data_IF_969358820505
#
_entry.id   IF_969358820505
#
_cell.length_a   1.000
_cell.length_b   1.000
_cell.length_c   1.000
_cell.angle_alpha   90.00
_cell.angle_beta   90.00
_cell.angle_gamma   90.00
#
_symmetry.space_group_name_H-M   'P 1'
#
loop_
_entity.id
_entity.type
_entity.pdbx_description
1 polymer ?
#
# COMPACT_ATOMS: atom_id res chain seq x y z
N UNK A 1 -12.40 43.84 60.72
CA UNK A 1 -12.67 43.36 59.46
C UNK A 1 -11.54 42.29 58.93
N UNK A 2 -12.27 41.78 57.97
CA UNK A 2 -11.45 40.26 56.98
C UNK A 2 -11.08 40.98 55.68
N UNK A 3 -10.05 41.62 55.06
CA UNK A 3 -10.61 41.19 53.61
C UNK A 3 -8.58 40.06 53.42
N UNK A 4 -9.03 39.28 52.72
CA UNK A 4 -8.20 38.19 51.92
C UNK A 4 -8.14 38.71 50.73
N UNK A 5 -7.09 38.81 50.64
CA UNK A 5 -6.55 39.24 48.82
C UNK A 5 -5.73 38.15 48.22
N UNK A 6 -6.62 37.18 47.66
CA UNK A 6 -6.30 35.90 46.71
C UNK A 6 -5.44 36.45 45.49
N UNK A 7 -4.39 35.52 45.32
CA UNK A 7 -3.68 35.30 44.40
C UNK A 7 -4.87 34.54 43.23
N UNK A 8 -4.45 34.85 41.81
CA UNK A 8 -4.21 34.52 40.87
C UNK A 8 -2.92 34.81 39.94
N UNK A 9 -2.40 33.56 39.88
CA UNK A 9 -1.65 32.71 39.47
C UNK A 9 -3.17 32.02 38.42
N UNK A 10 -2.23 32.30 37.14
CA UNK A 10 -2.71 31.36 35.88
C UNK A 10 -2.60 32.89 34.57
N UNK A 11 -1.85 33.15 34.07
CA UNK A 11 -1.63 33.78 33.25
C UNK A 11 -0.36 32.88 32.17
N UNK A 12 -0.26 31.48 32.11
CA UNK A 12 1.12 31.08 31.45
C UNK A 12 0.52 29.83 30.96
N UNK A 13 -0.47 29.54 29.92
CA UNK A 13 -0.29 28.34 28.88
C UNK A 13 -1.17 28.43 27.85
N UNK A 14 -1.48 29.64 26.93
CA UNK A 14 -2.38 29.62 25.72
C UNK A 14 -1.41 29.73 24.42
N UNK A 15 -0.35 29.89 24.50
CA UNK A 15 0.42 30.13 23.16
C UNK A 15 1.50 29.17 22.93
N UNK A 16 1.28 27.87 23.29
CA UNK A 16 1.72 26.64 22.17
C UNK A 16 0.94 25.77 21.63
N UNK A 17 0.02 26.15 21.26
CA UNK A 17 -0.96 25.52 19.89
C UNK A 17 -0.90 26.27 19.10
N UNK A 18 0.48 26.49 18.67
CA UNK A 18 0.96 26.78 17.13
C UNK A 18 1.06 25.34 16.52
N UNK A 19 0.05 24.52 15.95
CA UNK A 19 0.13 23.13 15.39
C UNK A 19 1.10 23.62 14.36
N UNK A 20 2.05 23.05 14.13
CA UNK A 20 2.78 22.49 13.35
C UNK A 20 1.53 22.08 12.31
N UNK A 21 1.23 22.81 11.17
CA UNK A 21 0.46 22.95 10.32
C UNK A 21 1.44 22.09 9.36
N UNK A 22 1.58 20.78 9.46
CA UNK A 22 1.98 19.99 8.60
C UNK A 22 1.63 20.29 7.44
N UNK A 23 2.80 19.62 6.46
CA UNK A 23 2.45 20.13 4.85
C UNK A 23 1.54 18.88 4.75
N UNK A 24 0.40 19.49 4.03
CA UNK A 24 -0.21 18.51 4.09
C UNK A 24 -1.89 19.23 3.72
N UNK A 25 -2.12 19.42 2.59
CA UNK A 25 -3.69 20.11 2.49
C UNK A 25 -4.48 18.79 2.76
N UNK A 26 -5.94 19.13 3.51
CA UNK A 26 -6.77 18.15 3.50
C UNK A 26 -7.23 17.46 2.48
N UNK A 27 -7.06 16.10 1.96
CA UNK A 27 -7.63 15.35 1.33
C UNK A 27 -9.17 15.41 1.32
N UNK A 28 -9.36 15.55 -0.51
CA UNK A 28 -11.00 15.20 0.02
C UNK A 28 -11.24 14.15 -0.36
N UNK A 29 -12.21 13.60 0.01
CA UNK A 29 -12.82 12.03 0.20
C UNK A 29 -13.51 11.29 -0.53
N UNK A 30 -13.89 12.79 -1.66
CA UNK A 30 -14.57 12.13 -2.83
C UNK A 30 -14.13 10.73 -4.21
N UNK A 31 -13.03 10.80 -4.44
CA UNK A 31 -11.91 9.76 -4.45
C UNK A 31 -11.52 8.94 -4.13
N UNK A 32 -11.89 8.49 -2.47
CA UNK A 32 -11.02 7.78 -1.97
C UNK A 32 -11.60 6.25 -1.74
N UNK A 33 -13.32 6.20 -2.19
CA UNK A 33 -14.08 4.65 -2.59
C UNK A 33 -13.89 4.63 -3.97
N UNK A 34 -13.50 5.40 -5.03
CA UNK A 34 -13.76 5.21 -6.19
C UNK A 34 -12.56 4.52 -6.66
N UNK A 35 -11.73 4.73 -5.82
CA UNK A 35 -10.01 4.45 -6.27
C UNK A 35 -10.22 2.86 -5.39
N UNK A 36 -10.66 2.65 -4.13
CA UNK A 36 -10.61 1.01 -3.80
C UNK A 36 -11.60 0.58 -4.73
N UNK A 37 -12.39 0.59 -5.21
CA UNK A 37 -13.43 0.20 -6.23
C UNK A 37 -12.54 -0.22 -7.37
N UNK A 38 -11.98 0.36 -8.11
CA UNK A 38 -10.98 0.10 -9.39
C UNK A 38 -9.87 -0.77 -8.97
N UNK A 39 -9.17 -0.42 -7.71
CA UNK A 39 -7.97 -1.56 -7.33
C UNK A 39 -8.75 -3.11 -7.18
N UNK A 40 -10.08 -2.78 -6.53
CA UNK A 40 -10.43 -4.49 -5.85
C UNK A 40 -10.90 -5.30 -7.24
N UNK A 41 -11.72 -4.60 -8.43
CA UNK A 41 -12.35 -5.27 -9.34
C UNK A 41 -11.20 -5.16 -10.20
N UNK A 42 -9.67 -4.42 -10.29
CA UNK A 42 -8.68 -4.73 -11.00
C UNK A 42 -7.65 -6.17 -10.94
N UNK A 43 -7.60 -6.37 -9.05
CA UNK A 43 -6.67 -6.97 -8.47
C UNK A 43 -7.16 -8.51 -8.43
N UNK A 44 -8.42 -8.50 -8.70
CA UNK A 44 -9.20 -10.11 -8.73
C UNK A 44 -8.41 -11.12 -9.83
N UNK A 45 -8.41 -10.57 -11.15
CA UNK A 45 -7.76 -11.12 -12.03
C UNK A 45 -6.18 -10.36 -12.80
N UNK A 46 -6.18 -9.49 -12.05
CA UNK A 46 -5.38 -8.41 -12.73
C UNK A 46 -5.72 -8.14 -14.28
N UNK A 47 -6.92 -8.18 -14.79
CA UNK A 47 -7.39 -7.70 -16.18
C UNK A 47 -7.10 -6.22 -16.58
N UNK A 48 -6.31 -6.56 -17.54
CA UNK A 48 -6.23 -5.64 -18.44
C UNK A 48 -6.76 -4.27 -18.78
N UNK A 49 -7.78 -5.04 -19.23
CA UNK A 49 -9.15 -3.98 -19.59
C UNK A 49 -9.56 -3.16 -18.46
N UNK A 50 -9.54 -3.83 -17.11
CA UNK A 50 -9.86 -2.76 -16.10
C UNK A 50 -8.25 -2.11 -15.36
N UNK A 51 -7.25 -1.87 -15.78
CA UNK A 51 -6.34 -1.35 -15.33
C UNK A 51 -6.18 0.49 -15.62
N UNK A 52 -6.75 0.21 -17.33
CA UNK A 52 -6.90 1.71 -17.38
C UNK A 52 -7.78 2.46 -16.35
N UNK A 53 -9.27 1.83 -15.81
CA UNK A 53 -10.25 1.85 -15.04
C UNK A 53 -9.14 2.54 -13.48
N UNK A 54 -8.28 1.48 -13.03
CA UNK A 54 -7.66 2.25 -12.26
C UNK A 54 -6.89 3.12 -12.27
N UNK A 55 -6.06 3.07 -13.36
CA UNK A 55 -4.97 4.41 -13.51
C UNK A 55 -6.02 5.60 -13.69
N UNK A 56 -7.08 5.62 -14.06
CA UNK A 56 -8.01 7.25 -14.04
C UNK A 56 -8.81 7.27 -12.73
N UNK A 57 -9.01 6.42 -11.89
CA UNK A 57 -8.96 6.44 -10.15
C UNK A 57 -7.81 7.02 -9.31
N UNK A 58 -6.41 6.34 -9.84
CA UNK A 58 -5.60 7.42 -9.50
C UNK A 58 -5.45 8.65 -9.87
N UNK A 59 -5.57 8.99 -11.37
CA UNK A 59 -5.60 10.23 -11.87
C UNK A 59 -6.52 11.44 -11.04
N UNK A 60 -7.70 11.01 -10.41
CA UNK A 60 -8.52 11.84 -9.62
C UNK A 60 -7.68 12.61 -8.48
N UNK A 61 -7.22 12.13 -7.88
CA UNK A 61 -5.60 12.72 -6.91
C UNK A 61 -5.15 13.68 -7.20
N UNK A 62 -5.09 14.31 -8.49
CA UNK A 62 -4.44 15.14 -9.24
C UNK A 62 -5.42 16.45 -9.28
N UNK A 63 -6.63 16.48 -9.34
CA UNK A 63 -7.52 16.88 -9.86
C UNK A 63 -8.01 18.61 -9.25
N UNK A 64 -7.70 18.53 -7.65
CA UNK A 64 -8.16 19.76 -6.58
C UNK A 64 -6.95 19.81 -5.47
N UNK A 65 -5.92 19.07 -5.47
CA UNK A 65 -4.98 19.31 -4.07
C UNK A 65 -3.47 19.01 -4.25
N UNK A 66 -3.58 20.65 -5.35
CA UNK A 66 -2.27 20.61 -5.36
C UNK A 66 -0.69 20.43 -4.53
N UNK A 67 -1.25 20.25 -3.44
CA UNK A 67 -0.16 20.11 -2.05
C UNK A 67 -0.56 18.86 -1.45
N UNK A 68 -1.43 17.93 -1.74
CA UNK A 68 -1.63 16.26 -1.52
C UNK A 68 -0.94 15.98 -1.38
N UNK A 69 -0.26 15.29 -0.43
CA UNK A 69 0.84 14.07 -0.77
C UNK A 69 0.02 12.94 -0.95
N UNK A 70 -1.26 12.36 -1.44
CA UNK A 70 -1.92 11.38 -2.01
C UNK A 70 -2.12 12.08 -3.41
N UNK A 71 -1.80 13.00 -3.50
CA UNK A 71 -1.35 13.27 -5.33
C UNK A 71 -0.21 12.90 -5.77
N UNK A 72 0.50 12.89 -5.09
CA UNK A 72 2.46 12.92 -5.34
C UNK A 72 1.92 11.47 -5.37
N UNK A 73 1.40 10.69 -4.33
CA UNK A 73 1.54 9.44 -4.05
C UNK A 73 0.83 8.40 -5.27
N UNK A 74 0.00 8.82 -5.65
CA UNK A 74 -1.16 8.47 -6.90
C UNK A 74 -0.06 8.61 -8.13
N UNK A 75 0.83 9.63 -8.37
CA UNK A 75 1.74 9.33 -9.28
C UNK A 75 2.70 8.17 -9.70
N UNK A 76 3.39 8.08 -8.23
CA UNK A 76 4.04 6.85 -7.83
C UNK A 76 3.65 5.54 -7.81
N UNK A 77 2.37 5.20 -7.73
CA UNK A 77 1.50 3.90 -7.88
C UNK A 77 1.27 3.54 -9.32
N UNK A 78 1.24 5.28 -10.08
CA UNK A 78 0.90 4.96 -11.72
C UNK A 78 2.30 4.40 -11.90
N UNK A 79 3.55 5.12 -12.25
CA UNK A 79 4.84 4.82 -12.48
C UNK A 79 5.29 3.12 -12.15
N UNK A 80 5.03 2.47 -10.52
CA UNK A 80 5.47 1.52 -10.24
C UNK A 80 4.44 0.30 -10.93
N UNK A 81 3.68 0.38 -10.84
CA UNK A 81 2.29 -0.41 -11.67
C UNK A 81 2.53 -1.50 -12.58
N UNK A 82 3.17 -1.29 -13.61
CA UNK A 82 3.20 -1.94 -14.92
C UNK A 82 4.73 -2.33 -14.37
N UNK A 83 6.03 -1.69 -13.64
CA UNK A 83 7.14 -3.07 -13.14
C UNK A 83 6.88 -3.88 -12.33
N UNK A 84 5.90 -3.16 -11.55
CA UNK A 84 5.70 -4.08 -10.31
C UNK A 84 4.65 -5.89 -10.95
N UNK A 85 3.63 -5.23 -11.48
CA UNK A 85 3.03 -6.89 -12.29
C UNK A 85 3.75 -7.45 -13.27
N UNK A 86 4.94 -6.82 -13.81
CA UNK A 86 6.12 -7.75 -14.79
C UNK A 86 6.70 -8.49 -13.62
N UNK A 87 6.61 -8.21 -12.40
CA UNK A 87 7.45 -9.06 -11.55
C UNK A 87 8.66 -8.56 -10.84
N UNK A 88 8.63 -7.09 -11.21
CA UNK A 88 9.86 -6.03 -10.25
C UNK A 88 9.12 -5.85 -8.72
N UNK A 89 9.93 -6.81 -7.58
CA UNK A 89 9.54 -6.35 -6.39
C UNK A 89 9.70 -5.32 -5.60
N UNK A 90 10.97 -4.04 -6.42
CA UNK A 90 10.50 -3.19 -5.42
C UNK A 90 9.78 -2.44 -6.40
N UNK A 91 9.94 -2.11 -7.56
CA UNK A 91 7.97 -1.48 -8.02
C UNK A 91 7.14 -2.03 -7.19
N UNK A 92 6.86 -3.24 -6.65
CA UNK A 92 6.18 -3.81 -6.11
C UNK A 92 5.56 -3.31 -4.68
N UNK A 93 6.90 -3.01 -4.40
CA UNK A 93 7.14 -2.17 -2.86
C UNK A 93 6.67 -0.61 -2.56
N UNK A 94 7.27 -0.01 -3.78
CA UNK A 94 6.69 1.34 -4.15
C UNK A 94 5.54 1.66 -4.24
N UNK A 95 4.89 0.54 -5.23
CA UNK A 95 3.54 1.11 -5.34
C UNK A 95 2.79 0.59 -3.75
N UNK A 96 2.97 -0.66 -3.11
CA UNK A 96 1.85 -0.45 -2.01
C UNK A 96 2.60 0.80 -1.14
N UNK A 97 3.62 1.17 -0.62
CA UNK A 97 3.90 2.34 -0.07
C UNK A 97 3.70 3.59 -0.59
N UNK A 98 3.05 4.13 -2.08
CA UNK A 98 2.10 4.90 -2.62
C UNK A 98 0.62 4.56 -2.14
N UNK A 99 0.29 3.37 -2.25
CA UNK A 99 -1.36 3.27 -1.71
C UNK A 99 -1.72 3.53 -0.71
N UNK A 100 -0.52 3.16 0.86
CA UNK A 100 -0.11 3.10 2.03
C UNK A 100 -0.51 4.65 2.57
N UNK A 101 0.12 5.74 1.30
CA UNK A 101 0.33 6.91 1.74
C UNK A 101 -1.20 7.36 1.24
N UNK A 102 -1.95 7.41 0.10
CA UNK A 102 -2.86 7.37 -0.10
C UNK A 102 -4.04 7.04 0.65
N UNK A 103 -4.08 5.87 1.72
CA UNK A 103 -5.05 5.47 2.45
C UNK A 103 -4.96 6.00 4.01
N UNK A 104 -3.34 6.79 4.26
CA UNK A 104 -3.27 7.75 5.48
C UNK A 104 -4.34 8.71 4.92
N UNK A 105 -4.09 9.52 4.07
CA UNK A 105 -4.78 11.00 3.65
C UNK A 105 -6.10 10.39 3.91
N UNK A 106 -6.80 9.94 3.07
CA UNK A 106 -8.41 8.96 2.84
C UNK A 106 -8.96 9.05 4.69
N UNK A 107 -7.99 8.18 5.05
CA UNK A 107 -8.57 7.78 6.31
C UNK A 107 -8.58 9.33 6.94
N UNK A 108 -7.55 9.88 7.04
CA UNK A 108 -8.05 11.45 7.71
C UNK A 108 -8.97 12.38 7.51
N UNK A 109 -9.58 12.34 6.19
CA UNK A 109 -10.69 12.67 5.20
C UNK A 109 -11.74 11.82 5.89
N UNK A 110 -12.10 10.87 6.55
CA UNK A 110 -13.31 10.10 7.01
C UNK A 110 -12.95 9.22 6.32
N UNK A 111 -12.57 8.91 4.86
CA UNK A 111 -12.93 7.82 4.09
C UNK A 111 -11.68 6.94 4.27
N UNK A 112 -12.11 5.91 4.94
CA UNK A 112 -10.38 5.07 4.94
C UNK A 112 -10.81 4.04 3.88
N UNK A 113 -9.40 3.48 3.57
CA UNK A 113 -9.36 2.71 2.22
C UNK A 113 -9.48 1.13 2.56
N UNK A 114 -9.64 -0.04 1.61
CA UNK A 114 -9.39 -0.99 2.16
C UNK A 114 -9.25 -2.31 1.11
N UNK A 115 -7.35 -2.30 0.14
CA UNK A 115 -7.43 -2.63 -0.50
C UNK A 115 -7.36 -3.86 -0.54
N UNK A 116 -7.58 -5.35 -1.61
CA UNK A 116 -7.61 -6.19 -1.92
C UNK A 116 -6.19 -6.30 -2.06
N UNK A 117 -5.28 -8.17 -1.59
CA UNK A 117 -3.91 -8.26 -2.39
C UNK A 117 -2.86 -7.03 -1.19
N UNK A 118 -3.36 -6.46 -0.94
CA UNK A 118 -2.39 -5.35 0.23
C UNK A 118 -1.30 -6.14 0.58
N UNK A 119 -0.09 -5.33 0.41
CA UNK A 119 1.17 -5.71 0.36
C UNK A 119 1.66 -7.02 -0.40
N UNK A 120 0.90 -7.84 -1.14
CA UNK A 120 1.48 -9.42 -2.16
C UNK A 120 2.58 -8.62 -2.76
N UNK A 121 3.04 -9.83 -3.03
CA UNK A 121 3.91 -9.06 -4.60
C UNK A 121 2.44 -9.25 -5.49
N UNK A 122 2.83 -8.39 -6.09
CA UNK A 122 2.18 -7.78 -7.83
C UNK A 122 3.11 -8.71 -8.86
N UNK A 123 2.36 -9.52 -9.38
CA UNK A 123 2.73 -10.58 -10.85
C UNK A 123 1.27 -10.59 -11.09
N UNK A 124 1.57 -10.86 -12.63
CA UNK A 124 0.44 -11.52 -13.84
C UNK A 124 0.81 -13.09 -13.51
N UNK A 125 1.29 -13.27 -12.92
CA UNK A 125 1.47 -15.10 -12.40
C UNK A 125 -0.01 -15.34 -11.86
N UNK A 126 -0.24 -17.25 -12.48
CA UNK A 126 -1.68 -17.51 -12.71
C UNK A 126 -1.80 -17.42 -10.65
N UNK A 127 -2.92 -17.32 -10.64
CA UNK A 127 -3.79 -17.25 -9.27
C UNK A 127 -3.45 -18.62 -8.54
N UNK A 128 -2.95 -19.93 -8.69
CA UNK A 128 -2.65 -20.88 -8.07
C UNK A 128 -0.88 -20.61 -7.57
N UNK A 129 -0.23 -19.38 -7.87
CA UNK A 129 1.21 -18.87 -7.18
C UNK A 129 1.04 -17.94 -5.97
N UNK A 130 -0.55 -17.40 -5.55
CA UNK A 130 -0.37 -16.61 -4.89
C UNK A 130 -0.14 -17.28 -3.35
N UNK A 131 -0.26 -18.43 -3.06
CA UNK A 131 0.26 -19.13 -1.97
C UNK A 131 1.81 -19.76 -2.14
N UNK A 132 2.31 -19.63 -3.36
CA UNK A 132 3.42 -20.28 -3.07
C UNK A 132 4.57 -19.04 -2.98
N UNK A 133 5.60 -19.64 -2.06
CA UNK A 133 6.81 -18.30 -1.99
C UNK A 133 7.38 -18.68 -3.15
N UNK A 134 8.45 -18.00 -4.12
CA UNK A 134 9.35 -17.93 -4.87
C UNK A 134 10.08 -18.97 -4.77
N UNK A 135 10.47 -19.05 -3.49
CA UNK A 135 12.10 -19.78 -2.91
C UNK A 135 11.78 -20.93 -2.64
N UNK A 136 10.45 -21.79 -2.91
CA UNK A 136 10.42 -23.26 -2.90
C UNK A 136 11.32 -24.03 -4.13
N UNK A 137 11.99 -24.39 -4.20
CA UNK A 137 12.89 -25.01 -4.78
C UNK A 137 12.16 -26.33 -4.37
N UNK A 138 11.70 -27.17 -5.51
CA UNK A 138 11.50 -28.59 -5.38
C UNK A 138 12.60 -28.93 -5.28
N UNK A 139 13.01 -30.06 -3.84
CA UNK A 139 14.00 -30.86 -3.61
C UNK A 139 14.60 -31.63 -4.57
N UNK A 140 15.35 -31.60 -5.35
CA UNK A 140 16.00 -32.88 -6.74
C UNK A 140 15.43 -34.35 -6.02
N UNK A 141 14.36 -34.67 -7.50
CA UNK A 141 14.12 -35.88 -7.17
C UNK A 141 15.36 -37.02 -6.32
N UNK A 142 15.24 -36.90 -4.90
CA UNK A 142 16.45 -38.44 -4.92
C UNK A 142 16.30 -39.74 -5.73
N UNK A 143 17.45 -39.87 -6.50
CA UNK A 143 17.52 -40.82 -7.38
C UNK A 143 17.24 -42.36 -6.34
N UNK A 144 16.29 -42.96 -6.40
CA UNK A 144 16.20 -44.32 -5.31
C UNK A 144 17.53 -44.77 -5.08
N UNK A 145 17.87 -44.82 -3.66
CA UNK A 145 19.21 -45.35 -3.35
C UNK A 145 19.23 -46.78 -3.88
N UNK A 146 19.57 -47.59 -5.32
CA UNK A 146 19.47 -48.63 -5.73
C UNK A 146 20.41 -49.51 -4.88
N UNK A 147 19.81 -50.03 -4.13
CA UNK A 147 20.87 -51.20 -3.41
C UNK A 147 21.80 -51.92 -4.06
N UNK A 148 23.06 -51.05 -4.46
CA UNK A 148 24.07 -52.07 -5.18
C UNK A 148 24.35 -53.78 -4.58
N UNK A 149 23.70 -54.54 -5.06
CA UNK A 149 23.93 -55.75 -4.24
C UNK A 149 25.68 -56.68 -4.66
N UNK A 150 26.73 -56.80 -4.46
CA UNK A 150 27.36 -56.98 -4.40
C UNK A 150 28.01 -58.22 -4.60
N UNK A 151 27.43 -58.74 -5.91
CA UNK A 151 27.64 -59.98 -6.53
C UNK A 151 29.38 -60.32 -6.52
N UNK A 152 29.85 -61.24 -5.20
CA UNK A 152 30.74 -62.34 -4.61
C UNK A 152 31.01 -63.43 -5.59
N UNK A 153 31.79 -63.47 -6.76
CA UNK A 153 32.20 -64.66 -6.93
C UNK A 153 32.45 -65.66 -6.96
N UNK A 154 31.91 -66.88 -6.66
CA UNK A 154 32.37 -68.46 -6.19
C UNK A 154 32.10 -69.42 -6.68
#
# INVERSE_FOLDING_TARGET
MRRTTAVPALLATTLLLTGCGEPGGVQDPAPCHPLEDAWNAYATEFDPGLRDTFREALLRFDDGSSTSTAAHAAGLATVNLLQAISGDRRASEYFWNALDLIGRECAEAGAPLSFDHHGEQLTTGSGADHGRSPWVVDAPDQPASGTIEPTIPG
#
